data_IF_913405671262
#
_entry.id   IF_913405671262
#
_cell.length_a   1.000
_cell.length_b   1.000
_cell.length_c   1.000
_cell.angle_alpha   90.00
_cell.angle_beta   90.00
_cell.angle_gamma   90.00
#
_symmetry.space_group_name_H-M   'P 1'
#
loop_
_entity.id
_entity.type
_entity.pdbx_description
1 polymer ?
#
# COMPACT_ATOMS: atom_id res chain seq x y z
N UNK A 1 -24.73 12.96 -2.07
CA UNK A 1 -26.18 13.67 -0.82
C UNK A 1 -26.66 12.53 0.08
N UNK A 2 -26.20 13.07 0.98
CA UNK A 2 -26.68 11.49 2.53
C UNK A 2 -27.79 11.76 2.31
N UNK A 3 -28.74 10.63 1.93
CA UNK A 3 -30.19 10.32 1.96
C UNK A 3 -30.14 10.53 3.23
N UNK A 4 -31.22 11.41 3.94
CA UNK A 4 -31.69 11.63 5.23
C UNK A 4 -32.53 10.89 5.40
N UNK A 5 -33.14 10.00 6.55
CA UNK A 5 -33.94 8.85 6.50
C UNK A 5 -35.47 9.84 6.34
N UNK A 6 -36.35 8.67 5.79
CA UNK A 6 -37.53 9.34 5.70
C UNK A 6 -38.53 9.96 6.69
N UNK A 7 -38.57 9.41 7.95
CA UNK A 7 -38.93 9.57 9.06
C UNK A 7 -37.88 11.20 9.72
N UNK A 8 -37.24 11.26 9.65
CA UNK A 8 -36.30 12.61 9.71
C UNK A 8 -36.95 13.85 9.08
N UNK A 9 -36.97 13.20 7.60
CA UNK A 9 -37.78 14.35 6.54
C UNK A 9 -39.01 14.55 7.23
N UNK A 10 -39.87 14.05 7.63
CA UNK A 10 -40.86 14.09 8.07
C UNK A 10 -41.22 15.24 8.64
N UNK A 11 -40.50 15.01 10.14
CA UNK A 11 -40.22 15.84 10.67
C UNK A 11 -39.56 17.11 10.79
N UNK A 12 -38.62 17.28 9.94
CA UNK A 12 -38.43 18.63 9.82
C UNK A 12 -39.27 19.58 9.06
N UNK A 13 -40.14 18.85 8.04
CA UNK A 13 -40.56 19.37 7.53
C UNK A 13 -42.43 19.98 7.88
N UNK A 14 -42.34 19.53 9.80
CA UNK A 14 -43.70 19.82 10.60
C UNK A 14 -43.86 20.65 11.77
N UNK A 15 -42.10 21.52 11.41
CA UNK A 15 -41.93 22.68 12.36
C UNK A 15 -41.66 24.01 12.26
N UNK A 16 -42.19 24.76 11.94
CA UNK A 16 -42.08 26.46 12.26
C UNK A 16 -41.16 26.30 13.65
N UNK A 17 -39.76 26.96 13.57
CA UNK A 17 -39.10 27.05 14.30
C UNK A 17 -39.55 27.75 15.87
N UNK A 18 -39.29 27.58 16.99
CA UNK A 18 -38.68 27.79 17.92
C UNK A 18 -38.04 27.15 19.34
N UNK A 19 -37.18 27.76 19.52
CA UNK A 19 -35.72 27.40 20.67
C UNK A 19 -35.64 26.26 21.38
N UNK A 20 -37.10 26.73 22.18
CA UNK A 20 -36.84 25.91 23.28
C UNK A 20 -37.42 24.46 23.45
N UNK A 21 -37.83 23.90 22.06
CA UNK A 21 -37.96 23.13 21.56
C UNK A 21 -36.88 21.83 21.06
N UNK A 22 -36.10 22.35 20.60
CA UNK A 22 -34.66 21.45 20.09
C UNK A 22 -34.23 20.73 20.99
N UNK A 23 -33.82 21.17 22.33
CA UNK A 23 -33.15 20.22 23.57
C UNK A 23 -34.11 18.96 23.93
N UNK A 24 -35.47 19.28 23.91
CA UNK A 24 -36.35 18.51 24.35
C UNK A 24 -36.18 17.59 23.09
N UNK A 25 -36.60 17.64 22.20
CA UNK A 25 -36.42 17.12 20.28
C UNK A 25 -35.03 16.33 20.97
N UNK A 26 -34.09 16.89 21.03
CA UNK A 26 -32.59 16.31 20.68
C UNK A 26 -32.81 15.15 22.09
N UNK A 27 -33.42 15.60 22.99
CA UNK A 27 -33.41 14.66 24.36
C UNK A 27 -34.27 13.03 23.85
N UNK A 28 -35.41 13.40 22.87
CA UNK A 28 -36.45 12.56 22.72
C UNK A 28 -35.21 11.58 21.46
N UNK A 29 -34.86 12.55 21.05
CA UNK A 29 -33.61 11.46 19.46
C UNK A 29 -32.89 10.47 20.13
N UNK A 30 -32.10 11.37 21.39
CA UNK A 30 -31.35 10.61 22.11
C UNK A 30 -31.61 8.95 22.44
N UNK A 31 -32.67 9.51 23.37
CA UNK A 31 -33.50 7.84 23.35
C UNK A 31 -33.57 6.97 22.92
N UNK A 32 -33.75 7.12 21.06
CA UNK A 32 -34.38 6.46 20.18
C UNK A 32 -33.53 5.14 20.25
N UNK A 33 -33.68 4.04 20.20
CA UNK A 33 -32.67 2.71 20.09
C UNK A 33 -32.60 2.53 18.28
N UNK A 34 -32.65 3.18 17.56
CA UNK A 34 -32.19 3.17 16.56
C UNK A 34 -30.94 3.61 15.96
N UNK A 35 -31.38 5.16 16.66
CA UNK A 35 -29.81 6.16 16.46
C UNK A 35 -28.73 5.48 17.48
N UNK A 36 -28.99 5.08 18.27
CA UNK A 36 -27.57 4.19 18.93
C UNK A 36 -27.25 3.22 18.62
N UNK A 37 -27.70 2.23 17.62
CA UNK A 37 -27.15 1.74 16.94
C UNK A 37 -26.51 2.01 15.87
N UNK A 38 -26.74 3.08 15.13
CA UNK A 38 -26.19 3.80 14.24
C UNK A 38 -24.97 4.59 14.54
N UNK A 39 -24.83 5.17 16.00
CA UNK A 39 -23.81 5.58 16.46
C UNK A 39 -22.62 4.86 16.97
N UNK A 40 -23.41 3.63 17.87
CA UNK A 40 -22.59 2.49 18.23
C UNK A 40 -21.67 1.83 16.36
N UNK A 41 -22.22 1.40 15.81
CA UNK A 41 -22.08 0.37 14.28
C UNK A 41 -20.52 1.97 13.92
N UNK A 42 -20.81 3.16 13.44
CA UNK A 42 -19.84 4.24 13.55
C UNK A 42 -18.77 4.02 14.53
N UNK A 43 -19.14 4.62 15.35
CA UNK A 43 -17.93 4.64 16.47
C UNK A 43 -17.06 2.92 16.42
N UNK A 44 -17.86 1.87 16.05
CA UNK A 44 -16.63 0.29 16.11
C UNK A 44 -16.43 0.37 14.72
N UNK A 45 -17.08 1.47 13.27
CA UNK A 45 -15.82 1.32 12.48
C UNK A 45 -15.30 2.65 12.89
N UNK A 46 -14.86 3.85 13.28
CA UNK A 46 -13.93 4.67 13.53
C UNK A 46 -13.10 3.89 14.20
N UNK A 47 -13.18 3.16 15.14
CA UNK A 47 -12.16 2.16 16.67
C UNK A 47 -11.65 0.76 15.48
N UNK A 48 -12.28 0.11 14.57
CA UNK A 48 -11.42 -0.45 14.04
C UNK A 48 -10.43 -0.08 12.57
N UNK A 49 -10.96 1.31 12.50
CA UNK A 49 -10.14 2.14 11.31
C UNK A 49 -8.93 2.28 12.16
N UNK A 50 -8.82 2.76 13.70
CA UNK A 50 -7.96 3.71 14.28
C UNK A 50 -6.71 2.46 15.11
N UNK A 51 -7.65 1.70 15.33
CA UNK A 51 -6.96 0.57 15.86
C UNK A 51 -6.14 0.01 14.70
N UNK A 52 -6.43 -0.27 13.41
CA UNK A 52 -6.08 -1.29 12.50
C UNK A 52 -4.66 -0.43 12.16
N UNK A 53 -4.97 1.17 11.94
CA UNK A 53 -3.63 2.40 11.86
C UNK A 53 -2.44 2.13 12.86
N UNK A 54 -3.26 1.93 13.86
CA UNK A 54 -2.34 1.84 15.15
C UNK A 54 -1.41 0.65 15.73
N UNK A 55 -2.07 -0.57 14.64
CA UNK A 55 -1.51 -1.82 14.96
C UNK A 55 -0.32 -1.88 13.65
N UNK A 56 -1.27 -1.03 12.84
CA UNK A 56 0.22 -1.32 11.41
C UNK A 56 1.40 -0.13 12.10
N UNK A 57 1.30 0.75 12.58
CA UNK A 57 2.52 1.61 12.89
C UNK A 57 3.35 0.67 14.10
N UNK A 58 2.45 0.29 14.99
CA UNK A 58 3.02 -0.80 16.12
C UNK A 58 3.83 -2.02 15.61
N UNK A 59 3.61 -1.65 14.47
CA UNK A 59 4.47 -3.50 13.82
C UNK A 59 5.36 -2.93 12.89
N UNK A 60 6.16 -1.88 13.04
CA UNK A 60 7.08 -1.74 12.02
C UNK A 60 6.62 -1.26 10.79
N UNK A 61 5.25 -0.79 10.36
CA UNK A 61 5.26 -0.29 8.73
C UNK A 61 5.66 1.03 8.90
N UNK A 62 6.48 1.20 8.09
CA UNK A 62 6.92 2.49 7.19
C UNK A 62 8.58 2.89 8.20
N UNK A 63 8.91 1.85 8.29
CA UNK A 63 10.55 1.61 8.43
C UNK A 63 11.05 0.82 7.49
N UNK A 64 12.49 1.36 7.87
CA UNK A 64 13.44 -0.10 6.78
C UNK A 64 14.06 -0.66 8.07
N UNK A 65 13.39 -1.72 8.34
CA UNK A 65 13.98 -2.61 9.20
C UNK A 65 15.28 -3.75 8.96
N UNK A 66 16.33 -3.64 9.75
CA UNK A 66 17.12 -5.19 9.73
C UNK A 66 16.43 -6.69 10.52
N UNK A 67 16.65 -7.31 10.07
CA UNK A 67 16.69 -8.75 10.47
C UNK A 67 17.91 -9.38 10.13
N UNK A 68 17.78 -9.69 11.37
CA UNK A 68 19.17 -11.29 11.62
C UNK A 68 18.87 -12.73 11.45
N UNK A 69 17.27 -12.44 11.95
CA UNK A 69 17.09 -14.49 12.00
C UNK A 69 16.50 -14.39 10.80
N UNK A 70 16.65 -15.51 9.91
CA UNK A 70 16.07 -15.60 8.88
C UNK A 70 14.66 -16.57 9.01
N UNK A 71 14.63 -17.26 10.22
CA UNK A 71 13.15 -17.32 10.51
C UNK A 71 12.00 -16.30 10.55
N UNK A 72 12.51 -15.04 11.82
CA UNK A 72 11.88 -14.23 11.49
C UNK A 72 11.56 -13.10 10.33
N UNK A 73 12.33 -13.33 9.17
CA UNK A 73 12.15 -12.82 8.07
C UNK A 73 11.03 -13.19 7.46
N UNK A 74 11.38 -14.97 7.59
CA UNK A 74 9.76 -15.91 6.76
C UNK A 74 8.88 -15.47 7.87
N UNK A 75 8.90 -15.46 9.00
CA UNK A 75 7.63 -14.91 9.33
C UNK A 75 6.76 -13.59 9.00
N UNK A 76 8.36 -12.91 8.88
CA UNK A 76 7.00 -11.28 8.46
C UNK A 76 7.06 -11.25 7.03
N UNK A 77 7.48 -12.34 6.53
CA UNK A 77 7.21 -11.62 4.87
C UNK A 77 5.91 -12.61 4.41
N UNK A 78 5.40 -13.76 5.08
CA UNK A 78 4.05 -14.75 5.38
C UNK A 78 2.69 -14.07 6.02
N UNK A 79 3.31 -13.38 7.41
CA UNK A 79 2.58 -12.33 7.81
C UNK A 79 2.12 -10.91 7.75
N UNK A 80 2.85 -10.31 6.91
CA UNK A 80 2.52 -9.34 5.87
C UNK A 80 1.74 -9.44 4.65
N UNK A 81 1.06 -9.21 4.19
CA UNK A 81 0.03 -8.39 2.95
C UNK A 81 1.61 -8.48 1.66
N UNK A 82 2.20 -6.99 1.82
CA UNK A 82 3.40 -6.81 1.04
C UNK A 82 4.52 -6.76 1.88
N UNK A 83 5.29 -7.49 1.37
CA UNK A 83 6.49 -7.17 1.77
C UNK A 83 7.66 -7.06 0.77
N UNK A 84 9.02 -6.44 1.22
CA UNK A 84 10.18 -5.70 0.07
C UNK A 84 11.14 -6.47 0.88
N UNK A 85 12.00 -7.16 0.41
CA UNK A 85 12.87 -7.87 1.03
C UNK A 85 14.42 -7.52 0.30
N UNK A 86 15.37 -6.85 1.19
CA UNK A 86 16.59 -6.55 0.77
C UNK A 86 17.80 -7.29 1.20
N UNK A 87 18.10 -8.46 0.02
CA UNK A 87 19.23 -8.90 0.40
C UNK A 87 20.49 -8.26 -0.02
N UNK A 88 21.56 -7.66 1.43
CA UNK A 88 22.68 -6.83 1.54
C UNK A 88 23.91 -7.32 1.98
N UNK A 89 24.69 -6.39 1.31
CA UNK A 89 26.36 -6.72 2.27
C UNK A 89 26.98 -5.86 2.51
N UNK A 90 27.52 -5.43 3.48
CA UNK A 90 28.03 -3.65 4.16
C UNK A 90 29.25 -3.43 3.06
N UNK A 91 29.84 -4.21 2.24
CA UNK A 91 31.14 -3.94 1.67
C UNK A 91 30.76 -3.59 0.57
N UNK A 92 29.53 -3.60 -0.13
CA UNK A 92 29.14 -3.05 -1.20
C UNK A 92 28.67 -1.86 -1.34
N UNK A 93 29.05 -0.99 -2.30
CA UNK A 93 28.68 0.64 -2.48
C UNK A 93 27.23 0.56 -2.98
N UNK A 94 26.86 -0.52 -4.16
CA UNK A 94 25.16 -0.67 -4.71
C UNK A 94 24.42 -1.06 -3.80
N UNK A 95 24.40 -1.80 -2.76
CA UNK A 95 23.98 -1.92 -1.57
C UNK A 95 23.46 -0.74 -0.98
N UNK A 96 24.44 0.15 -0.91
CA UNK A 96 24.24 1.25 0.24
C UNK A 96 23.87 2.39 -0.48
N UNK A 97 23.13 2.21 -1.81
CA UNK A 97 22.37 3.25 -3.42
C UNK A 97 21.08 2.37 -2.76
N UNK A 98 20.97 1.48 -2.58
CA UNK A 98 19.05 0.91 -2.75
C UNK A 98 18.73 1.03 -1.33
N UNK A 99 20.05 0.90 -0.06
CA UNK A 99 19.35 1.41 0.86
C UNK A 99 18.91 2.67 1.02
N UNK A 100 19.45 3.35 0.71
CA UNK A 100 19.24 4.97 0.93
C UNK A 100 17.69 5.05 0.21
N UNK A 101 17.46 4.42 -0.90
CA UNK A 101 15.94 4.24 -2.13
C UNK A 101 14.82 4.00 -1.02
N UNK A 102 15.52 2.51 -0.76
CA UNK A 102 14.36 1.78 0.74
C UNK A 102 13.83 2.32 1.34
N UNK A 103 14.87 3.18 2.02
CA UNK A 103 14.56 4.29 3.67
C UNK A 103 13.73 5.21 3.12
N UNK A 104 13.78 5.67 1.89
CA UNK A 104 13.25 7.00 1.71
C UNK A 104 11.65 6.31 1.33
N UNK A 105 11.72 5.00 0.45
CA UNK A 105 10.31 4.71 0.05
C UNK A 105 9.64 3.94 1.26
N UNK A 106 10.04 3.49 2.25
CA UNK A 106 9.61 2.53 3.72
C UNK A 106 8.41 3.81 4.37
N UNK A 107 9.07 5.28 4.39
CA UNK A 107 8.69 6.50 5.52
C UNK A 107 7.39 7.09 4.13
N UNK A 108 7.34 6.28 2.87
CA UNK A 108 6.31 7.04 1.93
C UNK A 108 4.72 5.55 2.05
N UNK A 109 5.26 4.40 2.15
CA UNK A 109 4.27 3.17 2.11
C UNK A 109 4.28 2.79 2.95
N UNK A 110 3.59 2.81 3.89
CA UNK A 110 3.17 2.70 5.56
C UNK A 110 2.08 1.44 5.20
N UNK A 111 1.91 0.98 4.14
CA UNK A 111 1.00 -0.59 3.31
C UNK A 111 2.01 -1.73 3.05
N UNK A 112 3.01 -1.54 3.12
CA UNK A 112 4.57 -2.40 3.11
C UNK A 112 5.67 -2.36 3.95
N UNK A 113 5.71 -3.35 3.95
CA UNK A 113 7.16 -3.54 5.01
C UNK A 113 8.17 -3.59 3.91
N UNK A 114 9.20 -2.78 4.60
CA UNK A 114 10.45 -2.68 4.30
C UNK A 114 11.40 -3.44 4.99
N UNK A 115 12.11 -4.88 4.98
CA UNK A 115 13.04 -5.80 5.53
C UNK A 115 14.07 -5.66 5.25
N UNK A 116 15.41 -5.53 5.44
CA UNK A 116 17.29 -5.67 4.99
C UNK A 116 17.01 -7.05 5.80
N UNK A 117 18.16 -7.85 5.01
CA UNK A 117 19.25 -8.87 5.89
C UNK A 117 20.43 -8.86 4.82
N UNK A 118 21.68 -9.34 5.77
CA UNK A 118 22.63 -9.14 5.64
C UNK A 118 22.83 -10.94 4.88
N UNK A 119 23.56 -10.77 4.08
CA UNK A 119 23.37 -12.20 3.24
C UNK A 119 24.44 -13.62 3.88
N UNK A 120 25.11 -12.58 4.55
CA UNK A 120 26.21 -13.44 5.89
C UNK A 120 25.59 -13.86 6.54
N UNK A 121 24.63 -13.28 7.48
CA UNK A 121 23.50 -13.74 8.16
C UNK A 121 22.54 -14.96 7.51
N UNK A 122 22.37 -14.92 6.43
CA UNK A 122 21.32 -15.59 6.08
C UNK A 122 21.61 -16.60 4.89
N UNK A 123 22.75 -17.54 5.33
CA UNK A 123 23.15 -18.75 4.15
C UNK A 123 21.91 -19.62 3.51
N UNK A 124 20.97 -20.06 4.52
CA UNK A 124 19.61 -21.09 4.26
C UNK A 124 18.83 -20.12 2.85
N UNK A 125 18.27 -18.65 3.37
CA UNK A 125 17.77 -18.05 2.15
C UNK A 125 18.21 -17.72 1.04
N UNK A 126 19.73 -17.46 1.21
CA UNK A 126 20.08 -17.27 0.01
C UNK A 126 20.48 -18.18 -1.09
N UNK A 127 21.05 -19.13 -0.78
CA UNK A 127 20.77 -20.71 -1.55
C UNK A 127 19.40 -21.06 -2.06
N UNK A 128 18.75 -21.07 -1.09
CA UNK A 128 17.10 -21.42 -1.63
C UNK A 128 16.39 -20.37 -2.66
N UNK A 129 16.88 -19.39 -2.30
CA UNK A 129 16.03 -18.06 -3.38
C UNK A 129 17.17 -18.03 -4.49
N UNK A 130 18.50 -18.37 -4.59
CA UNK A 130 19.65 -18.54 -5.43
C UNK A 130 19.96 -17.07 -5.35
N UNK A 131 20.02 -16.02 -4.54
CA UNK A 131 20.81 -15.41 -4.58
C UNK A 131 22.09 -15.25 -4.44
N UNK A 132 22.84 -14.83 -6.09
CA UNK A 132 23.73 -14.55 -6.60
C UNK A 132 24.89 -13.50 -6.73
N UNK A 133 23.83 -12.29 -7.41
CA UNK A 133 24.19 -10.85 -7.33
C UNK A 133 23.89 -10.03 -6.09
N UNK A 134 24.78 -9.24 -6.09
CA UNK A 134 24.15 -8.31 -4.82
C UNK A 134 24.05 -6.83 -5.44
N UNK A 135 23.40 -5.97 -5.15
CA UNK A 135 22.40 -5.91 -4.59
C UNK A 135 21.01 -7.00 -4.68
N UNK A 136 20.04 -7.45 -4.15
CA UNK A 136 19.01 -7.93 -4.47
C UNK A 136 17.19 -8.09 -3.56
N UNK A 137 16.48 -7.33 -4.22
CA UNK A 137 15.48 -7.13 -3.53
C UNK A 137 14.75 -8.00 -4.18
N UNK A 138 13.20 -9.12 -3.35
CA UNK A 138 12.77 -9.73 -3.74
C UNK A 138 11.49 -8.80 -2.51
N UNK A 139 10.04 -9.04 -3.50
CA UNK A 139 9.35 -8.71 -3.51
C UNK A 139 7.54 -9.41 -3.11
N UNK A 140 7.42 -9.63 -2.26
CA UNK A 140 6.26 -11.08 -1.63
C UNK A 140 4.69 -10.24 -1.52
N UNK A 141 3.83 -10.46 -2.11
CA UNK A 141 2.70 -11.04 -1.99
C UNK A 141 1.77 -11.58 -1.58
N UNK A 142 1.07 -11.26 0.07
CA UNK A 142 0.41 -12.61 0.69
C UNK A 142 1.62 -13.99 0.87
N UNK A 143 2.71 -13.48 0.88
CA UNK A 143 3.86 -14.97 1.09
C UNK A 143 4.37 -15.34 -0.37
N UNK A 144 4.26 -14.76 -1.36
CA UNK A 144 4.09 -14.78 -2.66
C UNK A 144 5.29 -14.26 -3.33
N UNK A 145 6.51 -14.85 -3.67
CA UNK A 145 7.25 -13.80 -4.70
C UNK A 145 6.32 -13.42 -5.47
N UNK A 146 6.28 -12.29 -6.04
CA UNK A 146 5.70 -11.40 -6.97
C UNK A 146 6.82 -10.93 -8.06
N UNK A 147 7.69 -10.43 -7.36
CA UNK A 147 9.18 -9.97 -8.63
C UNK A 147 10.49 -9.81 -7.99
N UNK A 148 11.29 -9.50 -8.82
CA UNK A 148 12.98 -9.33 -8.34
C UNK A 148 13.38 -8.49 -8.76
N UNK A 149 14.38 -7.95 -8.34
CA UNK A 149 15.77 -6.89 -8.83
C UNK A 149 16.97 -7.58 -8.00
N UNK A 150 17.59 -7.67 -9.60
CA UNK A 150 19.18 -8.54 -9.08
C UNK A 150 20.09 -7.41 -9.62
N UNK A 151 20.86 -6.64 -8.60
CA UNK A 151 21.54 -5.23 -9.10
C UNK A 151 21.06 -4.36 -9.05
N UNK A 152 21.16 -3.48 -10.27
CA UNK A 152 20.19 -2.14 -11.03
C UNK A 152 19.47 -2.72 -12.44
N UNK A 153 19.28 -3.98 -12.37
CA UNK A 153 18.79 -4.44 -13.31
C UNK A 153 17.09 -3.46 -13.91
N UNK A 154 16.73 -3.20 -15.01
CA UNK A 154 15.69 -2.89 -14.78
C UNK A 154 15.05 -1.85 -14.23
N UNK A 155 16.18 -1.25 -13.58
CA UNK A 155 15.70 0.23 -12.30
C UNK A 155 16.23 1.51 -13.18
N UNK A 156 16.90 1.27 -14.54
CA UNK A 156 17.70 2.80 -15.39
C UNK A 156 18.19 2.06 -16.75
N UNK A 157 18.17 3.05 -17.72
CA UNK A 157 19.00 3.39 -18.79
C UNK A 157 20.70 2.90 -18.23
N UNK A 158 21.10 3.74 -17.15
CA UNK A 158 22.38 4.10 -16.75
C UNK A 158 22.57 2.74 -15.48
N UNK A 159 23.78 1.71 -16.00
CA UNK A 159 24.74 0.97 -15.32
C UNK A 159 24.00 0.74 -13.94
N UNK A 160 24.87 2.25 -13.48
CA UNK A 160 25.58 2.68 -12.39
C UNK A 160 24.14 3.47 -11.32
N UNK A 161 23.23 3.98 -11.65
CA UNK A 161 22.40 5.13 -10.67
C UNK A 161 21.06 4.51 -11.61
N UNK A 162 20.31 5.05 -10.65
CA UNK A 162 19.09 5.02 -10.32
C UNK A 162 18.15 5.86 -9.51
N UNK A 163 17.03 6.74 -10.09
CA UNK A 163 16.44 7.18 -8.88
C UNK A 163 15.18 6.76 -8.17
N UNK A 164 14.96 7.06 -6.59
CA UNK A 164 14.10 6.85 -5.87
C UNK A 164 12.61 6.44 -7.10
N UNK A 165 12.37 7.53 -7.80
CA UNK A 165 10.87 6.93 -8.67
C UNK A 165 10.82 5.68 -9.51
N UNK A 166 12.30 5.58 -10.34
CA UNK A 166 12.35 4.26 -10.80
C UNK A 166 12.25 3.17 -10.07
N UNK A 167 12.66 2.95 -8.68
CA UNK A 167 12.70 1.87 -7.85
C UNK A 167 11.27 1.87 -7.24
N UNK A 168 10.80 2.94 -7.03
CA UNK A 168 8.80 3.07 -7.28
C UNK A 168 8.21 2.78 -8.64
N UNK A 169 8.78 3.12 -9.37
CA UNK A 169 7.53 2.52 -10.37
C UNK A 169 7.80 1.24 -10.50
N UNK A 170 9.01 0.37 -10.85
CA UNK A 170 8.99 -0.90 -10.43
C UNK A 170 8.51 -1.62 -9.21
N UNK A 171 8.52 -1.12 -8.47
CA UNK A 171 7.59 -1.76 -7.11
C UNK A 171 6.05 -1.56 -7.48
N UNK A 172 5.97 -0.04 -7.71
CA UNK A 172 4.36 -0.17 -8.36
C UNK A 172 3.78 -1.31 -9.37
N UNK A 173 4.43 -1.81 -10.54
CA UNK A 173 4.43 -2.05 -11.50
C UNK A 173 4.35 -3.86 -11.02
N UNK A 174 4.77 -4.27 -9.96
CA UNK A 174 5.13 -5.32 -9.03
C UNK A 174 3.50 -5.87 -8.52
N UNK A 175 3.36 -4.50 -8.09
CA UNK A 175 2.17 -4.72 -6.84
C UNK A 175 2.14 -4.74 -5.64
N UNK A 176 3.25 -4.55 -4.90
CA UNK A 176 3.73 -4.62 -3.86
C UNK A 176 3.73 -3.34 -3.25
N UNK A 177 3.90 -2.64 -3.99
CA UNK A 177 3.56 -1.20 -3.19
C UNK A 177 2.09 -0.66 -4.15
N UNK A 178 1.18 -0.29 -3.37
CA UNK A 178 0.16 0.66 -4.08
C UNK A 178 0.04 2.06 -3.90
N UNK A 179 0.11 2.72 -4.94
CA UNK A 179 0.07 4.13 -4.92
C UNK A 179 -1.29 4.41 -3.80
N UNK A 180 -0.65 5.61 -3.07
CA UNK A 180 -1.17 6.10 -1.83
C UNK A 180 -2.98 6.88 -2.36
N UNK A 181 -3.67 6.25 -2.17
CA UNK A 181 -5.23 6.52 -2.41
C UNK A 181 -5.15 7.92 -1.67
N UNK A 182 -4.92 8.91 -2.57
CA UNK A 182 -5.54 10.41 -2.15
C UNK A 182 -6.65 10.09 -2.29
N UNK A 183 -7.00 10.45 -0.55
CA UNK A 183 -8.80 10.56 -0.26
C UNK A 183 -9.32 11.30 -1.14
N UNK A 184 -9.66 11.07 -2.46
CA UNK A 184 -10.14 12.43 -3.91
C UNK A 184 -10.27 10.90 -4.89
N UNK A 185 -11.53 11.34 -4.96
CA UNK A 185 -12.53 10.51 -6.00
C UNK A 185 -12.04 10.71 -7.59
N UNK A 186 -11.17 9.93 -8.15
CA UNK A 186 -10.80 10.17 -9.46
C UNK A 186 -9.83 8.78 -10.09
N UNK A 187 -10.92 7.73 -10.51
CA UNK A 187 -10.29 6.67 -10.80
C UNK A 187 -9.74 7.02 -12.16
N UNK A 188 -8.29 6.77 -12.29
CA UNK A 188 -7.63 6.65 -13.66
C UNK A 188 -7.13 5.28 -14.24
N UNK A 189 -8.34 4.99 -14.80
CA UNK A 189 -8.02 3.47 -15.48
C UNK A 189 -6.79 3.55 -16.79
N UNK A 190 -5.76 3.26 -16.41
CA UNK A 190 -4.65 3.19 -17.30
C UNK A 190 -5.24 2.19 -18.46
N UNK A 191 -5.54 2.53 -19.46
CA UNK A 191 -5.93 1.30 -20.84
C UNK A 191 -4.05 0.94 -21.17
N UNK A 192 -4.27 -0.15 -21.55
CA UNK A 192 -3.03 -0.51 -22.39
C UNK A 192 -4.14 -0.71 -24.07
N UNK A 193 -3.37 0.67 -24.69
CA UNK A 193 -3.44 0.17 -25.61
C UNK A 193 -2.47 -0.57 -26.68
N UNK A 194 -3.50 -1.79 -27.31
CA UNK A 194 -2.64 -3.22 -27.65
C UNK A 194 -2.71 -2.06 -29.25
N UNK A 195 -0.94 -2.75 -29.40
CA UNK A 195 -0.82 -2.28 -31.16
C UNK A 195 -1.38 -2.78 -32.22
N UNK A 196 -2.35 -1.91 -33.18
CA UNK A 196 -2.97 -2.39 -34.37
C UNK A 196 -2.03 -2.73 -35.93
N UNK A 197 -1.67 -4.15 -35.56
CA UNK A 197 -1.13 -4.02 -37.07
C UNK A 197 -1.96 -3.56 -38.40
N UNK A 198 -0.92 -2.72 -39.04
CA UNK A 198 -1.23 -1.97 -40.14
C UNK A 198 -0.85 -3.46 -41.52
N UNK A 199 -1.92 -4.01 -41.62
CA UNK A 199 -2.52 -4.82 -43.07
C UNK A 199 -1.82 -4.08 -43.85
N UNK A 200 -1.22 -3.96 -44.80
CA UNK A 200 -1.10 -3.54 -46.03
C UNK A 200 -1.54 -3.85 -46.67
N UNK A 201 -2.85 -3.55 -47.78
CA UNK A 201 -3.29 -4.47 -48.75
C UNK A 201 -3.49 -2.74 -49.99
N UNK A 202 -3.20 -3.20 -51.59
CA UNK A 202 -3.14 -2.29 -52.47
C UNK A 202 -4.88 -2.06 -53.04
N UNK A 203 -5.11 -1.31 -53.26
CA UNK A 203 -5.49 -1.18 -54.58
C UNK A 203 -6.82 0.07 -55.26
N UNK A 204 -5.56 0.72 -56.13
CA UNK A 204 -6.39 1.54 -57.35
C UNK A 204 -7.75 2.35 -57.21
N UNK A 205 -7.63 3.22 -58.47
CA UNK A 205 -8.54 4.27 -59.13
C UNK A 205 -8.89 5.95 -58.17
N UNK A 206 -8.58 6.77 -58.68
CA UNK A 206 -9.11 7.17 -60.21
C UNK A 206 -7.99 8.17 -60.43
#
# INVERSE_FOLDING_TARGET
MAKIDAQVAALVDKTEYNSDDEDALIESLEDSPALDAFREQRIQQLHAEFTRAKTQKNQGFGDYTEIKDEKALMDLTTSSKHAVVHFSKEDFQRCRVMDSHLESLAKKHFDTRFLKMNVDNAPFLVTKLRVQVLPCVICFVGGISVDRIVGFEGLSYTADNFTTADLEARLLGSGVVQRAKTQGDGGVRFGVKKAVKEDSDNDDWD
#
